data_IF_440609420704
#
_entry.id   IF_440609420704
#
_cell.length_a   1.000
_cell.length_b   1.000
_cell.length_c   1.000
_cell.angle_alpha   90.00
_cell.angle_beta   90.00
_cell.angle_gamma   90.00
#
_symmetry.space_group_name_H-M   'P 1'
#
loop_
_entity.id
_entity.type
_entity.pdbx_description
1 polymer ?
#
# COMPACT_ATOMS: atom_id res chain seq x y z
N UNK A 1 -2.71 4.91 48.89
CA UNK A 1 -2.56 4.23 48.74
C UNK A 1 -2.51 3.62 47.75
N UNK A 2 -2.42 3.16 47.16
CA UNK A 2 -1.98 2.16 45.90
C UNK A 2 -3.60 1.96 45.59
N UNK A 3 -4.33 1.99 46.01
CA UNK A 3 -5.81 1.92 45.50
C UNK A 3 -5.68 1.95 44.03
N UNK A 4 -5.63 3.29 43.52
CA UNK A 4 -5.73 3.55 41.85
C UNK A 4 -4.67 2.94 41.19
N UNK A 5 -3.68 2.62 41.41
CA UNK A 5 -3.12 1.59 41.26
C UNK A 5 -3.38 0.04 40.80
N UNK A 6 -4.02 -0.07 41.88
CA UNK A 6 -4.18 -1.66 41.76
C UNK A 6 -5.71 -1.84 41.13
N UNK A 7 -6.71 -0.82 40.38
CA UNK A 7 -7.58 -1.19 39.53
C UNK A 7 -7.15 -1.20 38.26
N UNK A 8 -6.25 -0.24 37.53
CA UNK A 8 -5.31 -0.34 36.18
C UNK A 8 -4.82 -1.48 35.82
N UNK A 9 -4.86 -2.29 36.88
CA UNK A 9 -3.63 -3.39 36.49
C UNK A 9 -4.87 -4.77 36.10
N UNK A 10 -5.71 -4.48 36.78
CA UNK A 10 -6.82 -5.82 36.73
C UNK A 10 -7.54 -6.03 35.29
N UNK A 11 -7.77 -4.46 34.71
CA UNK A 11 -8.43 -4.73 33.98
C UNK A 11 -7.00 -5.64 32.63
N UNK A 12 -5.87 -5.07 32.49
CA UNK A 12 -5.11 -5.65 31.34
C UNK A 12 -4.98 -6.61 31.80
N UNK A 13 -5.42 -7.60 32.88
CA UNK A 13 -4.93 -9.27 33.56
C UNK A 13 -6.27 -9.86 32.99
N UNK A 14 -7.58 -9.10 32.55
CA UNK A 14 -8.54 -10.00 31.80
C UNK A 14 -8.34 -10.53 30.68
N UNK A 15 -7.62 -9.88 29.64
CA UNK A 15 -6.86 -10.79 29.01
C UNK A 15 -6.04 -12.13 29.09
N UNK A 16 -6.32 -12.90 28.02
CA UNK A 16 -5.81 -14.38 27.98
C UNK A 16 -4.73 -14.26 27.12
N UNK A 17 -3.84 -15.11 27.16
CA UNK A 17 -2.27 -14.96 26.71
C UNK A 17 -2.54 -15.23 24.78
N UNK A 18 -3.92 -15.51 24.15
CA UNK A 18 -4.79 -15.60 23.05
C UNK A 18 -4.85 -14.09 22.63
N UNK A 19 -5.29 -13.55 23.40
CA UNK A 19 -5.67 -11.98 23.06
C UNK A 19 -4.68 -11.15 23.12
N UNK A 20 -3.71 -11.38 23.82
CA UNK A 20 -2.56 -10.35 24.08
C UNK A 20 -1.61 -11.15 22.67
N UNK A 21 -1.64 -12.26 22.27
CA UNK A 21 -1.15 -12.44 21.28
C UNK A 21 -1.48 -12.00 19.69
N UNK A 22 -2.44 -11.52 19.67
CA UNK A 22 -3.44 -11.23 18.97
C UNK A 22 -3.30 -9.57 18.58
N UNK A 23 -3.36 -9.06 19.95
CA UNK A 23 -2.87 -7.56 20.10
C UNK A 23 -1.95 -7.54 19.00
N UNK A 24 -0.65 -8.07 19.61
CA UNK A 24 0.39 -7.84 19.35
C UNK A 24 0.90 -7.99 18.43
N UNK A 25 0.14 -9.05 17.03
CA UNK A 25 0.25 -8.86 15.40
C UNK A 25 -0.60 -7.86 15.17
N UNK A 26 -1.87 -7.22 15.78
CA UNK A 26 -2.45 -5.99 15.00
C UNK A 26 -1.34 -4.90 15.28
N UNK A 27 -0.44 -5.15 16.16
CA UNK A 27 0.17 -3.56 16.73
C UNK A 27 1.19 -3.49 15.63
N UNK A 28 2.01 -4.66 15.25
CA UNK A 28 2.66 -5.35 14.49
C UNK A 28 2.91 -4.41 13.02
N UNK A 29 1.37 -5.35 12.49
CA UNK A 29 1.26 -4.77 11.65
C UNK A 29 0.73 -3.10 10.76
N UNK A 30 -0.03 -2.69 12.12
CA UNK A 30 0.06 -1.47 12.15
C UNK A 30 1.34 -0.53 12.12
N UNK A 31 2.31 -1.11 12.70
CA UNK A 31 3.45 -0.39 12.60
C UNK A 31 4.06 -0.59 11.56
N UNK A 32 3.85 -1.73 10.66
CA UNK A 32 5.00 -1.90 9.40
C UNK A 32 4.23 -1.31 8.35
N UNK A 33 3.05 -0.94 8.64
CA UNK A 33 1.76 -0.51 7.22
C UNK A 33 2.69 0.96 7.75
N UNK A 34 2.62 1.75 9.02
CA UNK A 34 2.73 3.14 8.82
C UNK A 34 4.16 3.32 8.35
N UNK A 35 5.20 2.26 8.82
CA UNK A 35 7.03 2.42 8.24
C UNK A 35 6.58 2.60 6.65
N UNK A 36 6.32 2.01 5.88
CA UNK A 36 5.93 1.44 4.09
C UNK A 36 5.18 2.72 3.93
N UNK A 37 4.05 2.84 4.60
CA UNK A 37 3.57 4.59 4.00
C UNK A 37 4.24 5.99 4.08
N UNK A 38 5.30 6.17 4.99
CA UNK A 38 6.41 6.86 5.55
C UNK A 38 7.30 6.40 4.43
N UNK A 39 7.80 5.44 4.35
CA UNK A 39 8.69 5.13 3.29
C UNK A 39 8.66 4.70 1.69
N UNK A 40 7.51 5.16 1.14
CA UNK A 40 6.88 4.74 0.77
C UNK A 40 8.01 5.36 -0.75
N UNK A 41 8.54 4.47 -1.67
CA UNK A 41 8.98 5.06 -3.15
C UNK A 41 8.13 4.79 -4.31
N UNK A 42 8.43 6.38 -4.79
CA UNK A 42 7.75 6.34 -5.93
C UNK A 42 8.55 6.32 -7.53
N UNK A 43 8.43 5.13 -8.35
CA UNK A 43 8.56 4.71 -9.47
C UNK A 43 7.88 5.03 -10.50
N UNK A 44 8.63 5.29 -11.54
CA UNK A 44 7.96 5.59 -13.36
C UNK A 44 7.98 3.55 -13.47
N UNK A 45 7.20 3.81 -14.37
CA UNK A 45 6.81 2.47 -14.63
C UNK A 45 7.92 1.15 -15.23
N UNK A 46 8.57 2.13 -15.77
CA UNK A 46 9.97 1.21 -16.11
C UNK A 46 10.51 1.01 -14.99
N UNK A 47 10.88 1.69 -13.96
CA UNK A 47 11.66 1.07 -12.77
C UNK A 47 10.71 0.36 -11.65
N UNK A 48 9.69 0.09 -12.05
CA UNK A 48 8.66 -0.49 -10.95
C UNK A 48 8.65 -1.53 -11.56
N UNK A 49 8.67 -2.04 -12.96
CA UNK A 49 8.79 -3.30 -13.66
C UNK A 49 10.20 -3.80 -13.53
N UNK A 50 10.88 -3.36 -13.67
CA UNK A 50 12.81 -3.78 -13.02
C UNK A 50 13.09 -3.87 -11.58
N UNK A 51 11.83 -3.46 -10.73
CA UNK A 51 11.62 -4.17 -9.45
C UNK A 51 10.95 -5.01 -9.81
N UNK A 52 9.83 -4.95 -10.07
CA UNK A 52 8.88 -6.30 -10.24
C UNK A 52 8.86 -7.13 -11.43
N UNK A 53 9.74 -7.92 -11.86
CA UNK A 53 10.11 -8.53 -12.82
C UNK A 53 9.35 -9.49 -13.66
N UNK A 54 7.66 -9.37 -13.30
CA UNK A 54 6.93 -10.14 -13.58
C UNK A 54 5.76 -8.98 -14.49
N UNK A 55 5.92 -7.70 -13.95
CA UNK A 55 5.22 -6.51 -14.61
C UNK A 55 5.75 -6.04 -15.65
N UNK A 56 4.48 -5.67 -16.79
CA UNK A 56 5.38 -5.31 -17.82
C UNK A 56 4.59 -3.93 -18.07
N UNK A 57 6.04 -2.71 -18.85
CA UNK A 57 5.04 -1.54 -18.79
C UNK A 57 3.68 -1.29 -19.69
N UNK A 58 3.83 -2.38 -20.55
CA UNK A 58 1.94 -2.11 -21.83
C UNK A 58 1.00 -2.62 -20.69
N UNK A 59 1.60 -3.47 -19.85
CA UNK A 59 -0.16 -4.02 -18.99
C UNK A 59 -0.44 -2.81 -17.69
N UNK A 60 0.83 -2.31 -17.84
CA UNK A 60 0.71 -1.06 -16.11
C UNK A 60 -0.46 0.15 -17.23
N UNK A 61 0.43 0.36 -18.68
CA UNK A 61 -0.46 1.48 -19.11
C UNK A 61 -1.83 1.19 -19.26
N UNK A 62 -2.30 0.09 -19.47
CA UNK A 62 -3.61 -0.47 -19.95
C UNK A 62 -4.70 -0.33 -18.78
N UNK A 63 -3.63 -0.88 -17.61
CA UNK A 63 -4.80 -1.38 -16.29
C UNK A 63 -4.17 -0.22 -15.06
N UNK A 64 -3.84 0.87 -15.09
CA UNK A 64 -3.49 1.30 -14.02
C UNK A 64 -4.43 2.10 -13.02
N UNK A 65 -5.31 2.26 -13.98
CA UNK A 65 -6.59 2.98 -13.21
C UNK A 65 -7.32 1.59 -12.57
N UNK A 66 -7.12 0.28 -12.72
CA UNK A 66 -7.31 -0.93 -11.77
C UNK A 66 -6.88 -1.13 -10.74
N UNK A 67 -5.47 -0.43 -10.34
CA UNK A 67 -4.97 -0.21 -9.35
C UNK A 67 -5.62 0.64 -8.19
N UNK A 68 -5.45 0.41 -6.77
CA UNK A 68 -6.26 1.58 -6.00
C UNK A 68 -6.06 2.59 -6.56
N UNK A 69 -6.09 3.92 -6.30
CA UNK A 69 -5.85 5.43 -6.43
C UNK A 69 -4.51 5.76 -5.43
N UNK A 70 -4.25 5.21 -4.31
CA UNK A 70 -3.12 5.80 -3.28
C UNK A 70 -1.88 5.10 -4.02
N UNK A 71 -2.10 3.72 -5.15
CA UNK A 71 -0.87 3.60 -5.55
C UNK A 71 -0.51 3.90 -6.86
N UNK A 72 -0.86 5.33 -7.25
CA UNK A 72 -0.57 5.62 -8.67
C UNK A 72 -0.87 7.18 -8.36
N UNK A 73 0.29 7.72 -8.86
CA UNK A 73 -0.25 9.63 -8.74
C UNK A 73 0.76 9.93 -9.86
N UNK A 74 0.68 10.90 -10.44
CA UNK A 74 0.41 11.93 -12.09
C UNK A 74 0.83 13.67 -11.29
N UNK A 75 1.91 13.70 -10.76
CA UNK A 75 2.15 15.47 -10.66
C UNK A 75 1.42 16.32 -11.65
N UNK A 76 1.21 17.12 -11.55
CA UNK A 76 0.80 18.27 -12.47
C UNK A 76 1.28 19.29 -12.35
N UNK A 77 1.38 20.73 -12.99
CA UNK A 77 1.71 21.57 -12.36
C UNK A 77 1.22 22.46 -13.48
N UNK A 78 0.88 24.19 -13.36
CA UNK A 78 0.68 24.76 -14.24
C UNK A 78 1.53 26.18 -14.87
N UNK A 79 2.17 26.30 -15.65
CA UNK A 79 3.31 27.24 -15.83
C UNK A 79 2.60 28.41 -16.42
N UNK A 80 3.67 29.62 -16.11
CA UNK A 80 3.16 30.65 -16.49
C UNK A 80 2.58 31.38 -17.18
N UNK A 81 2.31 30.67 -18.56
CA UNK A 81 1.28 31.23 -19.14
C UNK A 81 -0.64 30.43 -19.24
N UNK A 82 -0.25 29.62 -17.78
CA UNK A 82 -1.47 29.46 -18.02
C UNK A 82 -1.83 27.73 -18.20
N UNK A 83 -0.81 27.13 -18.73
CA UNK A 83 -0.83 25.81 -19.31
C UNK A 83 -0.12 24.62 -18.31
N UNK A 84 -1.24 23.81 -18.64
CA UNK A 84 -1.16 22.44 -17.49
C UNK A 84 0.19 21.27 -18.29
N UNK A 85 0.49 21.10 -16.99
CA UNK A 85 1.87 20.27 -17.92
C UNK A 85 1.27 19.11 -16.50
N UNK A 86 2.74 18.03 -17.01
CA UNK A 86 1.96 16.57 -16.01
C UNK A 86 3.27 15.63 -16.29
N UNK A 87 4.02 15.21 -15.36
CA UNK A 87 5.32 14.25 -15.29
C UNK A 87 4.15 13.17 -15.81
N UNK A 88 5.33 11.86 -15.88
CA UNK A 88 4.72 10.22 -16.35
C UNK A 88 4.14 10.08 -14.77
N UNK A 89 3.15 9.10 -14.96
CA UNK A 89 2.46 8.33 -13.81
C UNK A 89 3.86 7.98 -12.73
N UNK A 90 3.87 7.69 -11.70
CA UNK A 90 4.35 7.45 -10.52
C UNK A 90 3.26 6.23 -9.80
N UNK A 91 4.62 5.25 -9.35
CA UNK A 91 3.32 3.94 -9.00
C UNK A 91 4.22 3.75 -7.10
N UNK A 92 3.25 3.41 -6.19
CA UNK A 92 3.31 3.42 -4.89
C UNK A 92 4.28 2.07 -5.20
N UNK A 93 6.00 1.92 -4.88
CA UNK A 93 6.16 0.58 -4.43
C UNK A 93 5.80 -0.24 -3.41
N UNK A 94 5.90 0.36 -2.57
CA UNK A 94 5.61 -0.50 -1.14
C UNK A 94 4.05 -0.84 -1.38
N UNK A 95 2.58 -0.32 -1.54
CA UNK A 95 1.78 -0.67 -1.54
C UNK A 95 1.54 -1.35 -3.13
N UNK A 96 2.15 -1.53 -4.03
CA UNK A 96 1.83 -2.53 -5.33
C UNK A 96 2.75 -3.71 -5.01
N UNK A 97 3.84 -3.77 -3.78
CA UNK A 97 4.44 -5.04 -3.26
C UNK A 97 3.22 -5.60 -2.49
N UNK A 98 2.86 -5.13 -1.26
CA UNK A 98 1.54 -5.47 -0.75
C UNK A 98 0.09 -6.17 -1.58
N UNK A 99 -0.08 -5.28 -2.41
CA UNK A 99 -1.03 -6.33 -3.59
C UNK A 99 -0.58 -7.68 -3.99
N UNK A 100 0.83 -7.59 -4.34
CA UNK A 100 1.36 -8.90 -4.73
C UNK A 100 1.30 -9.83 -3.58
N UNK A 101 1.81 -9.68 -2.60
CA UNK A 101 1.74 -10.41 -1.18
C UNK A 101 0.14 -10.76 -1.09
N UNK A 102 -0.73 -9.95 -1.03
CA UNK A 102 -2.14 -10.44 -1.00
C UNK A 102 -2.90 -10.99 -2.26
N UNK A 103 -2.34 -11.33 -3.10
CA UNK A 103 -2.61 -11.84 -4.83
C UNK A 103 -3.74 -10.55 -5.04
N UNK A 104 -3.95 -10.06 -4.70
CA UNK A 104 -4.94 -9.13 -5.59
C UNK A 104 -4.30 -8.41 -7.01
N UNK A 105 -2.83 -8.43 -6.96
CA UNK A 105 -2.08 -8.17 -8.27
C UNK A 105 -2.61 -9.17 -9.31
N UNK A 106 -2.66 -10.46 -8.90
CA UNK A 106 -3.17 -11.75 -9.93
C UNK A 106 -4.10 -11.66 -9.90
N UNK A 107 -4.88 -11.64 -9.04
CA UNK A 107 -6.98 -11.40 -9.75
C UNK A 107 -7.13 -10.32 -10.54
N UNK A 108 -6.17 -8.83 -10.50
CA UNK A 108 -6.54 -7.95 -11.57
C UNK A 108 -5.82 -8.05 -12.79
N UNK A 109 -4.98 -8.94 -13.00
CA UNK A 109 -3.99 -9.31 -13.98
C UNK A 109 -4.95 -10.61 -14.81
N UNK A 110 -5.64 -11.51 -13.95
CA UNK A 110 -6.49 -12.00 -14.47
C UNK A 110 -7.72 -11.32 -15.25
N UNK A 111 -8.57 -10.57 -14.24
CA UNK A 111 -9.49 -9.80 -14.77
C UNK A 111 -9.14 -9.02 -16.46
N UNK A 112 -7.88 -8.61 -16.29
CA UNK A 112 -7.47 -7.22 -17.20
C UNK A 112 -7.34 -8.67 -18.95
N UNK A 113 -6.75 -9.66 -18.61
CA UNK A 113 -6.99 -10.63 -19.40
C UNK A 113 -8.49 -11.04 -19.80
N UNK A 114 -9.37 -11.60 -19.14
CA UNK A 114 -10.31 -11.70 -19.49
C UNK A 114 -11.66 -10.67 -19.87
N UNK A 115 -11.65 -8.98 -20.25
CA UNK A 115 -11.69 -8.17 -20.21
C UNK A 115 -11.41 -7.80 -21.52
N UNK A 116 -10.44 -8.26 -21.89
CA UNK A 116 -10.38 -8.05 -23.32
C UNK A 116 -10.62 -9.19 -24.01
N UNK A 117 -11.32 -8.55 -25.04
CA UNK A 117 -12.05 -9.72 -25.69
C UNK A 117 -11.32 -10.05 -26.90
#
# INVERSE_FOLDING_TARGET
MGTVAKNEPKIEMSMTKEEMLELKAVFRRAAEEAYELYNEVWLTSDELCKYFGTLKPSWLDRNWQALPQNCVRQPGWTDEKGEKHSTSRLYARNKIQRLFASGEIEDLRCRAVVAIP
#
